data_IF_624126133141
#
_entry.id   IF_624126133141
#
_cell.length_a   1.000
_cell.length_b   1.000
_cell.length_c   1.000
_cell.angle_alpha   90.00
_cell.angle_beta   90.00
_cell.angle_gamma   90.00
#
_symmetry.space_group_name_H-M   'P 1'
#
loop_
_entity.id
_entity.type
_entity.pdbx_description
1 polymer ?
#
# COMPACT_ATOMS: atom_id res chain seq x y z
N UNK A 1 9.56 6.85 -24.73
CA UNK A 1 9.85 5.91 -23.62
C UNK A 1 9.27 6.70 -22.39
N UNK A 2 7.71 6.40 -22.02
CA UNK A 2 6.99 7.34 -20.62
C UNK A 2 7.99 7.15 -19.25
N UNK A 3 8.53 7.83 -18.87
CA UNK A 3 9.00 7.15 -17.56
C UNK A 3 8.17 7.10 -16.64
N UNK A 4 7.70 5.95 -15.71
CA UNK A 4 6.71 5.52 -14.99
C UNK A 4 7.54 6.71 -14.06
N UNK A 5 6.53 7.71 -13.65
CA UNK A 5 6.45 8.29 -12.36
C UNK A 5 6.48 7.87 -11.11
N UNK A 6 7.69 8.10 -10.03
CA UNK A 6 7.96 7.21 -9.31
C UNK A 6 6.50 7.75 -7.90
N UNK A 7 6.64 6.06 -7.46
CA UNK A 7 5.09 6.47 -6.58
C UNK A 7 5.99 7.14 -5.51
N UNK A 8 5.37 8.04 -4.67
CA UNK A 8 5.94 8.32 -3.19
C UNK A 8 5.20 7.50 -2.11
N UNK A 9 5.63 7.38 -0.88
CA UNK A 9 5.27 6.55 0.34
C UNK A 9 3.90 7.04 0.56
N UNK A 10 3.55 8.39 0.61
CA UNK A 10 2.63 9.36 0.54
C UNK A 10 1.46 8.76 -0.15
N UNK A 11 1.31 8.69 -1.50
CA UNK A 11 0.70 8.19 -2.35
C UNK A 11 0.40 6.69 -2.09
N UNK A 12 1.46 5.80 -1.57
CA UNK A 12 1.24 4.20 -1.51
C UNK A 12 0.20 4.35 -0.60
N UNK A 13 0.38 4.93 0.58
CA UNK A 13 -0.55 4.74 1.96
C UNK A 13 -1.92 5.35 1.44
N UNK A 14 -2.01 6.21 0.93
CA UNK A 14 -2.98 7.02 0.55
C UNK A 14 -4.25 5.86 -0.16
N UNK A 15 -3.32 5.39 -1.07
CA UNK A 15 -4.27 4.04 -2.33
C UNK A 15 -4.39 2.76 -1.37
N UNK A 16 -3.13 2.61 -0.25
CA UNK A 16 -3.92 1.51 0.66
C UNK A 16 -4.44 1.29 1.59
N UNK A 17 -4.93 2.61 1.98
CA UNK A 17 -5.82 3.12 3.15
C UNK A 17 -7.21 2.76 2.45
N UNK A 18 -7.09 3.74 1.62
CA UNK A 18 -8.26 3.60 0.56
C UNK A 18 -8.53 2.49 0.05
N UNK A 19 -7.87 1.58 -0.71
CA UNK A 19 -8.35 0.06 -0.83
C UNK A 19 -8.75 -0.34 0.60
N UNK A 20 -8.49 -0.63 1.44
CA UNK A 20 -9.07 -1.04 2.87
C UNK A 20 -10.13 -0.99 3.59
N UNK A 21 -10.60 0.87 3.44
CA UNK A 21 -11.40 1.39 3.85
C UNK A 21 -12.91 1.72 2.87
N UNK A 22 -12.62 1.41 2.21
CA UNK A 22 -13.68 2.37 0.33
C UNK A 22 -13.84 0.85 0.12
N UNK A 23 -12.98 -0.02 -0.38
CA UNK A 23 -13.10 -0.75 -1.34
C UNK A 23 -13.13 -2.47 -0.93
N UNK A 24 -12.19 -2.64 0.58
CA UNK A 24 -12.91 -3.59 1.39
C UNK A 24 -14.05 -3.40 2.27
N UNK A 25 -14.02 -2.27 2.85
CA UNK A 25 -15.11 -1.99 3.63
C UNK A 25 -14.31 -2.18 4.82
N UNK A 26 -13.49 -2.43 5.13
CA UNK A 26 -12.95 -2.78 6.79
C UNK A 26 -12.43 -1.63 7.23
N UNK A 27 -12.90 -1.87 8.66
CA UNK A 27 -12.75 -0.69 9.71
C UNK A 27 -11.24 -1.14 10.17
N UNK A 28 -10.47 0.37 10.25
CA UNK A 28 -9.34 0.25 10.70
C UNK A 28 -9.46 1.06 12.28
N UNK A 29 -8.63 0.27 13.10
CA UNK A 29 -8.36 1.11 14.62
C UNK A 29 -7.06 1.05 14.31
N UNK A 30 -6.59 2.62 14.50
CA UNK A 30 -5.25 2.95 14.70
C UNK A 30 -4.79 3.16 15.59
N UNK A 31 -4.27 2.44 15.89
CA UNK A 31 -2.93 2.43 17.34
C UNK A 31 -1.31 2.59 16.75
N UNK A 32 -0.76 2.96 17.54
CA UNK A 32 0.95 3.04 17.02
C UNK A 32 1.36 1.68 16.88
N UNK A 33 1.05 0.84 16.88
CA UNK A 33 1.25 -0.60 16.45
C UNK A 33 0.98 -0.80 14.89
N UNK A 34 -0.63 -0.32 14.67
CA UNK A 34 -1.47 -0.49 13.27
C UNK A 34 -0.75 0.66 12.35
N UNK A 35 -0.37 1.69 12.92
CA UNK A 35 -0.17 2.52 11.95
C UNK A 35 1.22 2.52 11.85
N UNK A 36 2.08 1.97 12.26
CA UNK A 36 3.69 1.21 12.21
C UNK A 36 3.91 0.52 11.23
N UNK A 37 2.67 -0.63 11.03
CA UNK A 37 2.71 -1.66 10.14
C UNK A 37 2.39 -1.25 8.74
N UNK A 38 1.17 0.02 8.90
CA UNK A 38 0.65 0.38 7.51
C UNK A 38 1.87 1.42 7.06
N UNK A 39 2.35 2.11 7.58
CA UNK A 39 3.58 3.06 7.10
C UNK A 39 4.19 2.08 6.66
N UNK A 40 5.02 0.82 7.18
CA UNK A 40 6.09 0.08 6.73
C UNK A 40 5.42 -1.18 5.17
N UNK A 41 4.75 -0.90 5.20
CA UNK A 41 3.91 -1.65 3.91
C UNK A 41 3.71 -0.92 2.51
N UNK A 42 3.22 0.26 3.26
CA UNK A 42 3.87 1.33 1.93
C UNK A 42 4.66 1.83 1.49
N UNK A 43 5.95 1.59 2.17
CA UNK A 43 7.53 1.75 1.83
C UNK A 43 7.63 0.61 1.13
N UNK A 44 7.70 -0.77 2.04
CA UNK A 44 7.43 -1.71 0.99
C UNK A 44 7.11 -1.87 -0.48
N UNK A 45 5.51 -1.35 -0.11
CA UNK A 45 4.83 -1.23 -1.54
C UNK A 45 5.43 -0.18 -2.40
N UNK A 46 6.46 0.84 -2.00
CA UNK A 46 7.10 2.30 -2.66
C UNK A 46 8.26 1.78 -3.49
N UNK A 47 8.81 0.34 -2.94
CA UNK A 47 10.14 0.16 -3.23
C UNK A 47 9.97 -0.92 -4.25
N UNK A 48 9.08 -1.65 -4.09
CA UNK A 48 8.66 -2.83 -5.17
C UNK A 48 8.73 -2.60 -6.19
N UNK A 49 7.01 -1.16 -6.24
CA UNK A 49 7.00 -0.54 -7.16
C UNK A 49 8.14 0.16 -8.00
N UNK A 50 9.04 0.86 -7.38
CA UNK A 50 10.00 1.62 -8.13
C UNK A 50 10.99 0.65 -8.51
N UNK A 51 10.95 -0.68 -7.94
CA UNK A 51 12.49 -1.39 -8.38
C UNK A 51 11.46 -2.44 -9.98
N UNK A 52 10.62 -2.26 -9.64
CA UNK A 52 9.50 -3.18 -11.03
C UNK A 52 9.62 -2.39 -12.04
N UNK A 53 10.25 -2.55 -13.61
CA UNK A 53 10.12 -1.51 -14.83
C UNK A 53 8.34 -1.88 -14.91
N UNK A 54 8.15 -3.34 -15.07
CA UNK A 54 6.43 -3.73 -15.26
C UNK A 54 5.41 -4.13 -14.30
N UNK A 55 5.95 -3.24 -13.07
CA UNK A 55 4.95 -3.00 -11.80
C UNK A 55 3.94 -2.49 -12.49
N UNK A 56 2.82 -2.95 -12.14
CA UNK A 56 1.15 -2.51 -11.82
C UNK A 56 1.10 -1.89 -10.59
N UNK A 57 1.07 -0.54 -10.33
CA UNK A 57 0.77 0.15 -8.61
C UNK A 57 0.18 -0.56 -7.92
N UNK A 58 -1.35 -0.66 -8.32
CA UNK A 58 -2.55 -1.02 -7.45
C UNK A 58 -2.35 -2.43 -6.93
N UNK A 59 -1.66 -2.72 -8.27
CA UNK A 59 -1.73 -4.99 -7.78
C UNK A 59 -1.34 -4.75 -6.39
N UNK A 60 0.03 -4.23 -6.20
CA UNK A 60 0.94 -4.57 -5.55
C UNK A 60 0.57 -3.93 -3.95
N UNK A 61 -0.08 -2.89 -4.21
CA UNK A 61 -0.82 -2.10 -2.55
C UNK A 61 -1.99 -3.27 -2.28
N UNK A 62 -2.57 -3.71 -3.51
CA UNK A 62 -3.93 -4.97 -2.61
C UNK A 62 -3.41 -5.90 -2.15
N UNK A 63 -1.94 -6.33 -2.98
CA UNK A 63 -1.50 -7.56 -2.61
C UNK A 63 -1.46 -7.17 -1.14
N UNK A 64 -0.68 -6.17 -0.66
CA UNK A 64 0.06 -6.27 0.64
C UNK A 64 -1.02 -5.64 1.29
N UNK A 65 -2.15 -4.83 0.91
CA UNK A 65 -2.94 -4.76 1.40
C UNK A 65 -3.42 -5.59 2.33
N UNK A 66 -4.25 -6.83 1.55
CA UNK A 66 -4.73 -8.28 1.78
C UNK A 66 -3.52 -9.17 3.14
N UNK A 67 -2.80 -9.20 2.64
CA UNK A 67 -1.47 -9.74 3.63
C UNK A 67 -1.61 -9.23 5.39
N UNK A 68 -2.08 -7.73 4.92
CA UNK A 68 -2.36 -7.15 6.41
C UNK A 68 -3.62 -7.56 6.82
N UNK A 69 -4.26 -7.42 6.00
CA UNK A 69 -5.94 -8.14 6.71
C UNK A 69 -6.07 -9.45 7.21
N UNK A 70 -5.03 -10.01 6.59
CA UNK A 70 -5.05 -12.13 7.20
C UNK A 70 -4.07 -11.56 8.64
N UNK A 71 -3.17 -10.76 8.64
CA UNK A 71 -2.69 -11.17 9.93
C UNK A 71 -2.89 -10.03 11.14
N UNK A 72 -4.48 -9.85 11.32
CA UNK A 72 -5.06 -9.12 11.94
C UNK A 72 -6.33 -10.32 12.52
#
# INVERSE_FOLDING_TARGET
>A
MKQQERIKKAEALSFLLTYIVVHQGHTLSLNSLSLFKLTRIAEQATDEINASEDAVPHEIIESMANIYLKQK
#
